data_IF_152944895616
#
_entry.id   IF_152944895616
#
_cell.length_a   1.000
_cell.length_b   1.000
_cell.length_c   1.000
_cell.angle_alpha   90.00
_cell.angle_beta   90.00
_cell.angle_gamma   90.00
#
_symmetry.space_group_name_H-M   'P 1'
#
loop_
_entity.id
_entity.type
_entity.pdbx_description
1 polymer ?
#
# COMPACT_ATOMS: atom_id res chain seq x y z
N UNK A 1 -52.13 -25.05 3.17
CA UNK A 1 -51.59 -25.17 1.55
C UNK A 1 -51.92 -23.99 1.44
N UNK A 2 -51.12 -22.79 0.61
CA UNK A 2 -49.97 -22.74 0.63
C UNK A 2 -48.76 -21.82 1.17
N UNK A 3 -47.59 -21.76 1.80
CA UNK A 3 -46.83 -20.86 2.23
C UNK A 3 -46.00 -20.46 0.94
N UNK A 4 -45.98 -19.31 0.91
CA UNK A 4 -45.25 -18.57 0.14
C UNK A 4 -44.17 -17.68 0.66
N UNK A 5 -42.93 -19.10 0.84
CA UNK A 5 -41.70 -18.06 1.45
C UNK A 5 -40.90 -17.13 0.46
N UNK A 6 -40.50 -16.17 0.74
CA UNK A 6 -39.89 -15.06 0.26
C UNK A 6 -38.27 -15.40 0.29
N UNK A 7 -37.20 -15.22 -0.92
CA UNK A 7 -36.17 -16.30 -0.66
C UNK A 7 -34.86 -14.93 -0.10
N UNK A 8 -34.85 -14.65 1.14
CA UNK A 8 -33.51 -13.22 1.54
C UNK A 8 -32.64 -13.67 0.55
N UNK A 9 -32.57 -12.42 0.50
CA UNK A 9 -31.54 -11.92 -0.93
C UNK A 9 -30.70 -11.47 -0.12
N UNK A 10 -29.91 -12.22 1.06
CA UNK A 10 -28.71 -11.93 1.74
C UNK A 10 -27.33 -11.82 0.72
N UNK A 11 -27.22 -11.15 0.23
CA UNK A 11 -25.55 -11.41 -0.48
C UNK A 11 -24.71 -10.44 0.20
N UNK A 12 -24.38 -11.52 1.41
CA UNK A 12 -23.20 -11.78 2.29
C UNK A 12 -21.63 -11.67 0.66
N UNK A 13 -21.84 -10.54 0.35
CA UNK A 13 -20.24 -10.21 0.06
C UNK A 13 -19.18 -10.61 0.70
N UNK A 14 -18.81 -11.97 1.13
CA UNK A 14 -17.88 -12.79 1.61
C UNK A 14 -16.57 -12.60 0.97
N UNK A 15 -16.05 -11.39 1.01
CA UNK A 15 -14.57 -10.88 0.34
C UNK A 15 -14.09 -12.01 0.53
N UNK A 16 -13.81 -12.78 -0.48
CA UNK A 16 -12.77 -13.74 -0.78
C UNK A 16 -11.50 -13.60 -0.38
N UNK A 17 -11.26 -14.40 0.81
CA UNK A 17 -10.07 -14.10 1.36
C UNK A 17 -8.61 -15.01 0.59
N UNK A 18 -9.32 -15.45 -1.09
CA UNK A 18 -8.06 -15.88 -2.14
C UNK A 18 -8.04 -15.24 -3.03
N UNK A 19 -9.17 -14.04 -3.12
CA UNK A 19 -8.87 -13.15 -4.53
C UNK A 19 -7.69 -11.86 -5.08
N UNK A 20 -6.75 -12.10 -4.26
CA UNK A 20 -5.93 -10.51 -4.52
C UNK A 20 -5.48 -10.53 -5.63
N UNK A 21 -4.93 -9.03 -6.23
CA UNK A 21 -4.55 -9.72 -7.44
C UNK A 21 -2.80 -10.02 -7.32
N UNK A 22 -2.84 -10.66 -8.60
CA UNK A 22 -1.41 -11.51 -8.99
C UNK A 22 -0.54 -10.73 -8.93
N UNK A 23 1.09 -11.25 -8.12
CA UNK A 23 2.19 -10.17 -8.29
C UNK A 23 2.55 -10.73 -9.57
N UNK A 24 2.78 -9.47 -10.18
CA UNK A 24 3.54 -9.36 -11.74
C UNK A 24 4.77 -10.31 -11.97
N UNK A 25 5.73 -10.16 -10.95
CA UNK A 25 6.84 -10.91 -11.34
C UNK A 25 7.00 -12.19 -10.97
N UNK A 26 5.70 -12.94 -10.01
CA UNK A 26 5.89 -14.43 -9.84
C UNK A 26 4.37 -14.98 -9.57
N UNK A 27 3.32 -14.30 -10.55
CA UNK A 27 2.02 -14.73 -10.47
C UNK A 27 1.74 -15.25 -9.02
N UNK A 28 1.98 -15.31 -7.94
CA UNK A 28 1.66 -15.13 -6.86
C UNK A 28 0.14 -15.03 -6.44
N UNK A 29 -0.85 -15.15 -5.71
CA UNK A 29 -1.91 -14.33 -5.09
C UNK A 29 -1.01 -12.80 -4.31
N UNK A 30 -1.39 -12.19 -4.19
CA UNK A 30 -0.35 -11.21 -3.50
C UNK A 30 -1.69 -10.80 -2.12
N UNK A 31 -0.81 -10.76 -0.97
CA UNK A 31 -1.86 -10.15 0.53
C UNK A 31 -1.60 -8.84 0.82
N UNK A 32 -3.10 -8.68 0.92
CA UNK A 32 -3.31 -6.99 1.41
C UNK A 32 -2.58 -6.71 2.33
N UNK A 33 -1.76 -5.33 2.24
CA UNK A 33 -1.23 -4.67 3.17
C UNK A 33 -1.97 -3.41 4.12
N UNK A 34 -2.18 -3.21 4.90
CA UNK A 34 -2.54 -2.41 6.07
C UNK A 34 -1.90 -0.97 6.00
N UNK A 35 -1.93 -0.34 5.62
CA UNK A 35 -1.12 1.37 5.54
C UNK A 35 -2.01 2.27 6.14
N UNK A 36 -1.72 2.77 7.61
CA UNK A 36 -2.45 3.87 8.35
C UNK A 36 -1.68 5.08 8.58
N UNK A 37 -1.97 5.74 8.64
CA UNK A 37 -1.53 7.12 9.08
C UNK A 37 -1.83 7.08 10.68
N UNK A 38 -0.82 6.96 11.43
CA UNK A 38 -0.52 6.80 12.63
C UNK A 38 0.59 8.20 13.11
N UNK A 39 0.93 8.53 12.52
CA UNK A 39 2.33 10.32 12.83
C UNK A 39 1.48 11.18 13.35
N UNK A 40 0.01 11.91 12.99
CA UNK A 40 -0.75 12.80 13.36
C UNK A 40 -1.56 12.97 14.27
N UNK A 41 -1.04 11.70 15.25
CA UNK A 41 -1.67 11.94 16.62
C UNK A 41 -1.43 12.78 17.84
N UNK A 42 -0.99 13.57 17.64
CA UNK A 42 -0.86 15.44 18.01
C UNK A 42 -1.93 16.05 18.62
N UNK A 43 -3.30 15.12 18.64
CA UNK A 43 -4.22 15.21 19.54
C UNK A 43 -5.60 14.04 19.49
N UNK A 44 -4.81 12.71 19.23
CA UNK A 44 -6.07 11.61 20.01
C UNK A 44 -6.76 11.10 18.66
N UNK A 45 -6.55 11.60 17.84
CA UNK A 45 -7.17 10.59 16.43
C UNK A 45 -7.29 9.26 16.25
N UNK A 46 -8.14 8.44 15.88
CA UNK A 46 -7.56 6.99 15.81
C UNK A 46 -6.72 7.14 14.24
N UNK A 47 -6.18 5.95 14.37
CA UNK A 47 -5.43 5.85 12.57
C UNK A 47 -6.21 5.72 11.57
N UNK A 48 -5.65 6.72 10.36
CA UNK A 48 -6.71 6.63 9.43
C UNK A 48 -5.97 5.86 8.03
N UNK A 49 -6.52 4.88 7.68
CA UNK A 49 -6.00 4.02 6.48
C UNK A 49 -5.71 4.95 5.49
N UNK A 50 -4.61 5.01 4.67
CA UNK A 50 -4.46 5.40 3.23
C UNK A 50 -5.49 5.16 2.68
N UNK A 51 -5.57 6.26 1.53
CA UNK A 51 -6.72 6.03 0.49
C UNK A 51 -6.04 5.27 -0.64
N UNK A 52 -4.62 4.49 -0.95
CA UNK A 52 -4.27 4.07 -1.78
C UNK A 52 -4.76 2.47 -0.73
N UNK A 53 -4.65 1.33 -2.23
CA UNK A 53 -4.85 0.02 -1.65
C UNK A 53 -3.68 -0.98 -1.76
N UNK A 54 -2.77 -1.15 -0.79
CA UNK A 54 -1.48 -1.59 -0.19
C UNK A 54 -1.29 -3.11 -0.91
N UNK A 55 -0.05 -3.77 -1.18
CA UNK A 55 -0.68 -5.24 -1.64
C UNK A 55 1.45 -5.91 -1.28
N UNK A 56 1.62 -6.63 -1.35
CA UNK A 56 3.25 -7.18 -1.47
C UNK A 56 2.77 -8.91 -1.52
N UNK A 57 4.07 -9.13 -2.61
CA UNK A 57 3.95 -10.74 -2.51
C UNK A 57 4.42 -11.32 -1.56
N UNK A 58 4.29 -12.41 -0.40
CA UNK A 58 5.55 -13.11 0.28
C UNK A 58 6.27 -13.93 -0.54
N UNK A 59 6.15 -14.21 -1.42
CA UNK A 59 6.87 -15.40 -2.10
C UNK A 59 8.08 -14.60 -3.07
N UNK A 60 7.96 -13.06 -3.23
CA UNK A 60 9.30 -12.17 -3.32
C UNK A 60 9.21 -10.99 -2.71
N UNK A 61 9.96 -9.82 -3.09
CA UNK A 61 10.58 -8.84 -2.42
C UNK A 61 8.99 -7.87 -2.96
N UNK A 62 8.24 -8.20 -4.02
CA UNK A 62 7.66 -7.31 -4.70
C UNK A 62 6.64 -6.51 -3.56
N UNK A 63 6.45 -5.24 -3.99
CA UNK A 63 5.46 -4.14 -3.39
C UNK A 63 4.86 -3.33 -3.92
N UNK A 64 3.38 -3.31 -3.79
CA UNK A 64 3.17 -1.75 -4.37
C UNK A 64 1.30 -1.49 -4.07
N UNK A 65 1.34 -0.58 -4.36
CA UNK A 65 -0.03 0.14 -4.35
C UNK A 65 -0.90 0.18 -5.84
N UNK A 66 -2.38 0.29 -4.83
CA UNK A 66 -2.92 0.60 -6.18
C UNK A 66 -3.88 1.68 -6.06
N UNK A 67 -3.95 3.14 -6.23
CA UNK A 67 -3.78 4.41 -6.42
C UNK A 67 -5.57 4.55 -6.09
N UNK A 68 -6.52 3.68 -6.71
CA UNK A 68 -7.75 3.40 -6.73
C UNK A 68 -8.33 2.16 -6.89
N UNK A 69 -9.71 2.06 -6.77
CA UNK A 69 -9.99 0.88 -6.66
C UNK A 69 -10.41 0.27 -7.80
N UNK A 70 -9.84 -0.65 -8.91
CA UNK A 70 -9.82 -1.44 -10.19
C UNK A 70 -8.79 -1.13 -10.60
N UNK A 71 -7.89 -0.02 -9.96
CA UNK A 71 -6.34 0.29 -11.07
C UNK A 71 -5.49 -0.35 -11.64
N UNK A 72 -4.25 -0.07 -11.99
CA UNK A 72 -3.47 -0.74 -12.69
C UNK A 72 -2.60 -0.71 -11.13
N UNK A 73 -2.06 -1.33 -10.80
CA UNK A 73 -0.59 -1.60 -9.60
C UNK A 73 0.37 -0.76 -9.99
N UNK A 74 0.89 -0.10 -9.01
CA UNK A 74 2.17 0.37 -9.01
C UNK A 74 3.20 0.00 -8.31
N UNK A 75 4.27 -0.81 -9.41
CA UNK A 75 5.71 -1.18 -8.29
C UNK A 75 6.02 0.00 -7.01
N UNK A 76 6.44 -0.37 -5.83
CA UNK A 76 7.47 0.23 -5.65
C UNK A 76 8.98 -0.28 -5.08
N UNK A 77 9.45 0.57 -4.25
CA UNK A 77 10.88 -0.41 -4.30
C UNK A 77 11.25 -0.18 -2.95
N UNK A 78 11.66 -1.22 -1.86
CA UNK A 78 11.95 -1.21 -0.70
C UNK A 78 13.48 -0.75 -0.45
N UNK A 79 13.51 0.44 0.32
CA UNK A 79 15.16 0.76 0.60
C UNK A 79 15.36 -0.20 2.15
N UNK A 80 16.76 0.27 1.91
CA UNK A 80 17.86 -0.57 2.72
C UNK A 80 18.31 0.48 3.51
N UNK A 81 19.43 0.09 4.89
CA UNK A 81 20.09 0.76 5.43
C UNK A 81 19.49 1.75 6.24
N UNK A 82 20.36 2.51 6.13
CA UNK A 82 19.62 3.86 7.26
C UNK A 82 18.88 4.41 6.29
N UNK A 83 18.41 4.61 4.53
CA UNK A 83 16.94 5.00 3.68
C UNK A 83 15.46 3.86 4.13
N UNK A 84 16.38 3.16 4.92
CA UNK A 84 14.97 1.91 5.14
C UNK A 84 14.03 2.28 6.59
N UNK A 85 14.94 2.82 7.20
CA UNK A 85 14.67 3.40 8.38
C UNK A 85 13.32 4.56 8.10
N UNK A 86 12.64 4.76 9.12
CA UNK A 86 11.38 5.85 9.01
C UNK A 86 12.13 6.68 9.60
N UNK A 87 12.53 7.66 9.00
CA UNK A 87 12.83 9.01 9.92
C UNK A 87 12.08 9.82 11.05
N UNK A 88 10.55 9.16 10.73
CA UNK A 88 9.09 9.30 11.75
C UNK A 88 8.88 8.86 13.13
N UNK A 89 8.50 7.34 12.75
CA UNK A 89 8.36 6.65 13.59
C UNK A 89 9.58 5.51 13.83
N UNK A 90 10.93 5.66 13.49
CA UNK A 90 12.04 4.74 13.74
C UNK A 90 12.11 3.58 13.46
N UNK A 91 10.54 2.67 12.50
CA UNK A 91 10.82 1.54 11.92
C UNK A 91 12.08 1.24 10.93
N UNK A 92 12.69 0.03 11.38
CA UNK A 92 13.69 -0.39 10.46
C UNK A 92 13.12 -0.66 9.20
N UNK A 93 13.99 -0.49 7.91
CA UNK A 93 13.37 -1.23 6.71
C UNK A 93 11.87 -1.34 6.42
N UNK A 94 11.12 -0.20 6.58
CA UNK A 94 9.84 0.16 6.57
C UNK A 94 9.47 1.66 5.66
N UNK A 95 10.55 1.73 4.88
CA UNK A 95 10.36 2.76 3.90
C UNK A 95 10.66 2.19 2.65
N UNK A 96 9.53 2.79 1.65
CA UNK A 96 9.63 2.43 0.51
C UNK A 96 9.57 3.44 -0.50
N UNK A 97 9.48 3.35 -1.65
CA UNK A 97 9.77 4.63 -2.70
C UNK A 97 9.18 4.42 -4.26
N UNK A 98 8.41 5.32 -4.88
CA UNK A 98 8.25 5.08 -6.46
C UNK A 98 9.55 5.03 -7.11
N UNK A 99 9.17 4.36 -8.17
CA UNK A 99 10.26 4.75 -9.65
C UNK A 99 10.47 5.91 -9.55
N UNK A 100 11.40 6.60 -9.87
CA UNK A 100 12.22 7.88 -10.08
C UNK A 100 11.66 8.38 -11.31
N UNK A 101 11.63 10.13 -11.23
CA UNK A 101 10.92 10.68 -12.38
C UNK A 101 11.57 11.95 -12.75
N UNK A 102 12.12 11.84 -13.67
CA UNK A 102 13.46 13.30 -13.65
C UNK A 102 12.67 14.33 -14.47
N UNK A 103 13.01 15.09 -13.76
CA UNK A 103 12.71 16.54 -14.14
C UNK A 103 13.61 17.35 -14.82
N UNK A 104 13.04 18.56 -15.76
CA UNK A 104 13.82 18.86 -17.22
C UNK A 104 14.96 20.07 -16.55
N UNK A 105 15.02 20.33 -14.95
CA UNK A 105 16.08 21.00 -14.27
C UNK A 105 17.16 19.85 -14.12
N UNK A 106 16.90 18.68 -14.28
CA UNK A 106 18.52 17.98 -13.89
C UNK A 106 18.12 17.35 -12.34
N UNK A 107 16.73 17.53 -11.38
CA UNK A 107 16.49 16.77 -10.78
C UNK A 107 15.62 15.56 -10.63
N UNK A 108 15.62 14.74 -9.75
CA UNK A 108 14.90 13.22 -9.62
C UNK A 108 14.18 13.20 -8.66
N UNK A 109 12.74 13.40 -8.95
CA UNK A 109 11.73 12.95 -7.50
C UNK A 109 11.31 11.31 -7.96
N UNK A 110 11.06 10.75 -6.84
CA UNK A 110 10.30 9.60 -6.31
C UNK A 110 9.15 10.24 -4.91
N UNK A 111 8.00 9.19 -4.50
CA UNK A 111 7.38 9.38 -3.12
C UNK A 111 8.09 8.25 -2.79
N UNK A 112 8.35 8.91 -1.46
CA UNK A 112 8.83 8.00 -0.73
C UNK A 112 7.52 7.81 0.72
N UNK A 113 7.59 6.25 1.15
CA UNK A 113 6.19 6.25 2.23
C UNK A 113 6.61 4.82 3.37
N UNK A 114 6.30 5.23 4.61
CA UNK A 114 6.66 4.42 5.72
C UNK A 114 5.43 3.56 5.74
N UNK A 115 5.65 2.17 5.58
CA UNK A 115 4.53 1.21 5.47
C UNK A 115 4.03 0.81 6.56
N UNK A 116 4.34 1.17 7.65
CA UNK A 116 3.96 0.88 9.39
C UNK A 116 3.44 2.30 10.01
N UNK A 117 3.71 3.40 9.55
CA UNK A 117 2.87 4.49 10.40
C UNK A 117 2.47 5.19 9.51
N UNK A 118 2.29 5.04 7.81
CA UNK A 118 2.01 5.69 6.86
C UNK A 118 2.41 6.92 6.51
N UNK A 119 3.56 7.23 6.74
CA UNK A 119 4.32 8.58 6.66
C UNK A 119 4.77 9.35 5.16
N UNK A 120 4.06 9.36 4.83
CA UNK A 120 4.43 9.82 2.89
C UNK A 120 5.52 11.00 2.68
N UNK A 121 6.36 11.18 1.54
CA UNK A 121 6.90 12.69 1.25
C UNK A 121 7.82 12.20 0.16
N UNK A 122 7.59 13.38 -0.63
CA UNK A 122 7.98 14.02 -2.46
C UNK A 122 9.16 13.62 -1.85
N UNK A 123 10.28 13.28 -2.59
CA UNK A 123 11.83 13.49 -2.07
C UNK A 123 12.43 14.40 -3.45
N UNK A 124 13.19 14.90 -3.30
CA UNK A 124 13.33 15.64 -4.92
C UNK A 124 15.64 15.55 -3.82
N UNK A 125 15.94 14.76 -5.11
CA UNK A 125 17.59 14.95 -5.00
C UNK A 125 18.30 14.59 -6.27
N UNK A 126 19.57 14.84 -6.39
CA UNK A 126 20.04 14.63 -7.24
C UNK A 126 21.44 13.43 -7.24
N UNK A 127 21.46 12.75 -8.60
CA UNK A 127 22.39 11.71 -8.68
C UNK A 127 23.54 12.13 -9.10
#
# INVERSE_FOLDING_TARGET
>A
MDSGDLPDSGVNEELDEGSGPRCPRCAETLTRLEVVHRRNNWGGFAPRPRSERWWECRRCDWVGYEPRQGGALTAMRRLAGEEGTCFFCGEDEANVVSAPSDDSDGWRRDWLVCLVCGTSNPRRYRS
#
